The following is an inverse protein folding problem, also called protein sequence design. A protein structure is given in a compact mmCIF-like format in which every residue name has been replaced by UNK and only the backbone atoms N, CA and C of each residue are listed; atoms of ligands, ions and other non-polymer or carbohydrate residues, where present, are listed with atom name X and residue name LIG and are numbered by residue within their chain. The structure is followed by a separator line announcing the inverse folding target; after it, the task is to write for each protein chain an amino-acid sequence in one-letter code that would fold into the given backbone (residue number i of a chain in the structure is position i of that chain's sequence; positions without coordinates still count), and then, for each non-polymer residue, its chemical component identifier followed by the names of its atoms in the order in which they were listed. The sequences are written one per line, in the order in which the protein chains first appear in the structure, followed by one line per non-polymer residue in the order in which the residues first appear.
data_IF_140304527066
#
_entry.id   IF_140304527066
#
_cell.length_a   1.000
_cell.length_b   1.000
_cell.length_c   1.000
_cell.angle_alpha   90.00
_cell.angle_beta   90.00
_cell.angle_gamma   90.00
#
_symmetry.space_group_name_H-M   'P 1'
#
loop_
_entity.id
_entity.type
_entity.pdbx_description
1 polymer ?
#
# COMPACT_ATOMS: atom_id res chain seq x y z
N UNK A 1 -19.85 -12.88 -0.11
CA UNK A 1 -19.49 -11.90 -0.58
C UNK A 1 -18.22 -11.91 -1.89
N UNK A 2 -19.49 -10.72 -2.84
CA UNK A 2 -17.83 -10.27 -3.90
C UNK A 2 -16.70 -10.10 -3.27
N UNK A 3 -15.32 -10.50 -3.00
CA UNK A 3 -14.70 -9.79 -3.03
C UNK A 3 -14.06 -8.24 -3.76
N UNK A 4 -13.51 -7.49 -3.34
CA UNK A 4 -12.96 -5.91 -3.98
C UNK A 4 -12.32 -6.26 -5.23
N UNK A 5 -12.57 -5.96 -6.86
CA UNK A 5 -11.74 -5.64 -7.82
C UNK A 5 -10.28 -5.10 -7.35
N UNK A 6 -9.34 -5.31 -8.26
CA UNK A 6 -8.27 -4.78 -8.05
C UNK A 6 -8.23 -3.27 -8.29
N UNK A 7 -9.24 -2.76 -8.96
CA UNK A 7 -9.46 -1.35 -8.90
C UNK A 7 -10.14 -0.60 -8.34
N UNK A 8 -11.07 -1.08 -7.08
CA UNK A 8 -11.92 -0.89 -6.26
C UNK A 8 -10.52 -1.15 -4.83
N UNK A 9 -9.81 -2.13 -4.58
CA UNK A 9 -9.00 -1.97 -3.87
C UNK A 9 -7.75 -0.83 -4.05
N UNK A 10 -7.00 -0.43 -5.00
CA UNK A 10 -6.19 0.33 -5.77
C UNK A 10 -6.90 1.49 -5.17
N UNK A 11 -8.51 1.89 -5.29
CA UNK A 11 -8.36 2.81 -4.87
C UNK A 11 -8.84 3.62 -3.56
N UNK A 12 -8.63 2.39 -2.76
CA UNK A 12 -9.17 2.33 -1.24
C UNK A 12 -7.41 2.63 -0.69
N UNK A 13 -6.65 2.30 -1.10
CA UNK A 13 -5.27 2.20 -0.81
C UNK A 13 -4.96 3.49 -0.96
N UNK A 14 -5.06 4.41 -2.43
CA UNK A 14 -4.68 5.38 -2.81
C UNK A 14 -4.91 6.50 -1.94
N UNK A 15 -6.93 6.20 -1.66
CA UNK A 15 -7.66 7.12 -0.44
C UNK A 15 -6.42 7.10 0.77
N UNK A 16 -6.35 6.01 1.51
CA UNK A 16 -5.90 5.84 2.57
C UNK A 16 -4.93 6.20 3.00
N UNK A 17 -3.77 5.99 1.66
CA UNK A 17 -2.28 7.10 1.64
C UNK A 17 -2.68 8.76 1.53
N UNK A 18 -3.00 9.33 0.51
CA UNK A 18 -3.71 10.73 0.74
C UNK A 18 -4.37 11.19 1.92
N UNK A 19 -5.31 10.58 2.39
CA UNK A 19 -5.26 10.83 4.00
C UNK A 19 -4.45 10.92 4.72
N UNK A 20 -3.42 10.17 4.64
CA UNK A 20 -2.54 10.09 5.71
C UNK A 20 -1.07 11.22 5.18
N UNK A 21 -1.26 11.97 4.23
CA UNK A 21 -0.22 12.66 3.71
C UNK A 21 0.62 11.81 2.75
N UNK A 22 0.60 10.67 2.03
CA UNK A 22 1.36 10.07 1.89
C UNK A 22 1.16 9.82 0.37
N UNK A 23 2.31 9.86 -0.29
CA UNK A 23 1.72 9.29 -1.63
C UNK A 23 2.01 7.95 -2.38
N UNK A 24 1.18 7.69 -2.97
CA UNK A 24 0.96 6.10 -3.53
C UNK A 24 2.10 5.86 -4.75
N UNK A 25 2.73 4.91 -4.74
CA UNK A 25 3.44 4.54 -6.10
C UNK A 25 3.17 3.07 -5.52
N UNK A 26 2.77 2.10 -7.33
CA UNK A 26 2.35 1.12 -7.46
C UNK A 26 3.35 -0.02 -8.68
N UNK A 27 4.13 -0.88 -7.63
CA UNK A 27 4.67 -1.55 -8.50
C UNK A 27 4.41 -2.83 -8.88
N UNK A 28 4.32 -3.14 -10.20
CA UNK A 28 3.49 -4.25 -10.15
C UNK A 28 4.60 -5.28 -11.35
N UNK A 29 4.61 -6.33 -10.79
CA UNK A 29 5.30 -7.36 -12.11
C UNK A 29 4.09 -8.50 -11.84
N UNK A 30 4.73 -9.20 -13.77
CA UNK A 30 3.57 -10.22 -14.50
C UNK A 30 5.13 -10.83 -14.11
N UNK A 31 4.89 -12.95 -13.88
CA UNK A 31 5.58 -13.48 -14.46
C UNK A 31 4.99 -15.19 -14.67
N UNK A 32 5.27 -15.86 -15.13
CA UNK A 32 5.24 -17.15 -15.30
C UNK A 32 5.64 -18.27 -14.27
N UNK A 33 4.78 -18.82 -13.49
CA UNK A 33 4.85 -19.80 -12.43
C UNK A 33 4.24 -21.08 -12.65
N UNK A 34 4.90 -22.06 -13.28
CA UNK A 34 3.94 -23.33 -13.63
C UNK A 34 2.97 -23.08 -14.71
N UNK A 35 3.47 -22.51 -15.68
CA UNK A 35 2.72 -21.91 -16.87
C UNK A 35 1.67 -21.39 -17.04
N UNK A 36 0.97 -20.59 -15.36
CA UNK A 36 -0.06 -19.49 -15.10
C UNK A 36 1.04 -18.51 -14.83
N UNK A 37 0.14 -17.29 -15.75
CA UNK A 37 0.44 -15.76 -15.86
C UNK A 37 -0.04 -15.22 -13.99
N UNK A 38 1.44 -14.72 -13.71
CA UNK A 38 0.99 -14.47 -11.99
C UNK A 38 1.19 -12.83 -11.60
N UNK A 39 0.65 -12.30 -11.04
CA UNK A 39 0.79 -10.67 -11.37
C UNK A 39 0.79 -10.42 -9.36
N UNK A 40 2.13 -10.18 -9.02
CA UNK A 40 2.44 -9.69 -7.86
C UNK A 40 2.33 -7.92 -7.87
N UNK A 41 1.99 -7.24 -6.57
CA UNK A 41 1.54 -5.90 -6.71
C UNK A 41 2.02 -5.87 -5.14
N UNK A 42 2.96 -4.14 -5.51
CA UNK A 42 3.48 -3.73 -4.34
C UNK A 42 2.85 -2.58 -4.14
N UNK A 43 2.14 -2.22 -3.18
CA UNK A 43 1.82 -1.06 -2.92
C UNK A 43 2.81 0.03 -2.34
N UNK A 44 3.06 1.18 -2.13
CA UNK A 44 4.21 2.06 -1.60
C UNK A 44 3.78 3.43 -0.80
N UNK A 45 3.66 3.76 0.37
CA UNK A 45 3.43 4.88 0.49
C UNK A 45 4.62 5.99 1.14
N UNK A 46 4.69 6.82 0.28
CA UNK A 46 5.96 7.83 0.33
C UNK A 46 5.49 8.97 1.08
N UNK A 47 6.21 9.61 2.20
CA UNK A 47 6.57 10.78 2.94
C UNK A 47 7.08 11.96 1.66
N UNK A 48 7.07 13.41 2.21
CA UNK A 48 7.39 14.52 1.97
C UNK A 48 9.12 14.27 1.48
N UNK A 49 9.69 13.26 2.14
CA UNK A 49 11.11 13.23 2.39
C UNK A 49 11.09 12.11 1.35
N UNK A 50 10.34 11.42 0.71
CA UNK A 50 10.52 10.71 -0.55
C UNK A 50 10.95 9.07 0.11
N UNK A 51 10.84 9.28 1.34
CA UNK A 51 11.38 7.92 1.98
C UNK A 51 10.13 6.78 2.17
N UNK A 52 9.92 5.63 2.05
CA UNK A 52 9.06 4.42 1.89
C UNK A 52 8.55 4.49 3.15
N UNK A 53 7.44 4.70 3.82
CA UNK A 53 7.08 4.62 5.20
C UNK A 53 6.35 3.61 5.38
N UNK A 54 5.24 3.33 4.16
CA UNK A 54 4.24 2.24 4.54
C UNK A 54 4.39 1.36 3.25
N UNK A 55 3.86 0.04 3.52
CA UNK A 55 4.18 -0.78 2.34
C UNK A 55 2.93 -2.16 1.89
N UNK A 56 2.49 -2.74 1.36
CA UNK A 56 1.98 -3.98 1.37
C UNK A 56 1.52 -3.46 -0.09
N UNK A 57 0.96 -5.85 0.01
CA UNK A 57 0.88 -6.17 -1.40
C UNK A 57 -0.99 -6.37 -1.96
N UNK A 58 -1.45 -5.59 -0.68
CA UNK A 58 -3.39 -6.01 -0.64
C UNK A 58 -3.80 -4.93 0.44
N UNK A 59 -4.83 -4.47 0.46
CA UNK A 59 -5.30 -3.30 0.95
C UNK A 59 -5.18 -3.59 2.37
N UNK A 60 -5.26 -5.03 2.95
CA UNK A 60 -5.09 -5.18 4.89
C UNK A 60 -3.91 -4.78 4.82
N UNK A 61 -2.82 -5.19 4.06
CA UNK A 61 -1.17 -5.00 4.43
C UNK A 61 -1.08 -3.61 4.26
N UNK A 62 -1.50 -3.24 3.43
CA UNK A 62 -1.10 -1.23 3.58
C UNK A 62 -2.00 -0.65 4.24
N UNK A 63 -3.49 -0.62 4.87
CA UNK A 63 -3.62 -0.37 5.72
C UNK A 63 -3.00 -0.71 7.50
N UNK A 64 -2.62 -1.44 7.33
CA UNK A 64 -1.58 -2.01 8.80
C UNK A 64 -0.36 -1.09 8.67
N UNK A 65 0.03 -1.18 7.56
CA UNK A 65 1.67 -0.65 7.38
C UNK A 65 1.69 1.24 7.73
N UNK A 66 0.12 1.46 7.48
CA UNK A 66 0.21 3.21 7.47
C UNK A 66 -0.32 3.21 8.89
N UNK A 67 -1.00 2.34 9.44
CA UNK A 67 -1.31 2.54 11.17
C UNK A 67 0.20 2.68 12.07
N UNK A 68 1.00 1.74 11.66
CA UNK A 68 2.07 1.33 12.44
C UNK A 68 3.00 2.61 11.75
N UNK A 69 3.44 3.19 11.11
CA UNK A 69 4.02 4.16 10.78
C UNK A 69 3.13 5.50 11.81
N UNK A 70 1.80 5.85 11.75
CA UNK A 70 1.16 6.73 12.04
C UNK A 70 1.30 6.18 13.64
N UNK A 71 1.42 5.40 14.53
CA UNK A 71 1.59 5.38 15.54
C UNK A 71 3.21 5.70 16.61
N UNK A 72 3.98 5.15 15.31
CA UNK A 72 5.21 5.61 15.28
C UNK A 72 5.51 7.26 15.48
N UNK A 73 4.96 7.88 14.32
CA UNK A 73 5.36 9.23 14.53
C UNK A 73 4.40 9.91 15.74
N UNK A 74 3.22 9.76 16.13
CA UNK A 74 2.93 9.94 17.56
C UNK A 74 4.03 9.60 18.61
N UNK A 75 4.65 8.72 18.91
CA UNK A 75 5.89 8.27 19.47
C UNK A 75 6.95 8.95 20.12
N UNK A 76 7.24 9.66 18.71
CA UNK A 76 8.57 10.73 18.84
C UNK A 76 8.20 12.12 19.15
N UNK A 77 7.32 12.40 19.71
CA UNK A 77 6.22 13.99 19.08
C UNK A 77 5.98 14.22 20.71
N UNK A 78 6.02 12.78 22.18
CA UNK A 78 6.04 13.54 23.59
C UNK A 78 6.91 13.43 23.82
#
# INVERSE_FOLDING_TARGET
MKGLSRQEERNLIRRAMAENGLRLTVFGQSYFSNGALVEEILYTGRSDEEEVVASGTCLAEALESIEKWRKGRFIEGT
#
